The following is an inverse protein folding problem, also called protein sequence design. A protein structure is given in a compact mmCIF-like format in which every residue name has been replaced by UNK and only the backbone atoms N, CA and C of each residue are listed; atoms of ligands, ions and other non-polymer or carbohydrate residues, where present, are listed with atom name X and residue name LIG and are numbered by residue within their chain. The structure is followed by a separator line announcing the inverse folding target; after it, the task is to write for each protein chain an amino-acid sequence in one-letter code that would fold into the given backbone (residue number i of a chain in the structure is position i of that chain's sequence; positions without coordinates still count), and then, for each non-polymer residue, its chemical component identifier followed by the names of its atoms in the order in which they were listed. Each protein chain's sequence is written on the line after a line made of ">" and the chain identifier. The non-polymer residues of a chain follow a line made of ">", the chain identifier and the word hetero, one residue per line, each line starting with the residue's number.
data_IF_685022585850
#
_entry.id   IF_685022585850
#
_cell.length_a   1.000
_cell.length_b   1.000
_cell.length_c   1.000
_cell.angle_alpha   90.00
_cell.angle_beta   90.00
_cell.angle_gamma   90.00
#
_symmetry.space_group_name_H-M   'P 1'
#
loop_
_entity.id
_entity.type
_entity.pdbx_description
1 polymer ?
#
# COMPACT_ATOMS: atom_id res chain seq x y z
N UNK A 1 -35.49 27.13 -18.00
CA UNK A 1 -35.47 25.07 -18.02
C UNK A 1 -34.37 24.70 -17.60
N UNK A 2 -33.49 25.22 -17.02
CA UNK A 2 -31.99 24.75 -16.84
C UNK A 2 -31.68 25.12 -15.42
N UNK A 3 -32.90 25.74 -14.35
CA UNK A 3 -32.45 25.86 -12.88
C UNK A 3 -32.30 24.17 -12.27
N UNK A 4 -32.54 23.28 -12.68
CA UNK A 4 -32.38 22.22 -12.25
C UNK A 4 -30.76 21.67 -12.13
N UNK A 5 -29.91 21.81 -13.08
CA UNK A 5 -28.82 22.16 -13.45
C UNK A 5 -27.78 22.68 -12.78
N UNK A 6 -28.23 23.98 -12.48
CA UNK A 6 -27.32 24.57 -11.64
C UNK A 6 -27.31 23.74 -10.14
N UNK A 7 -28.05 23.20 -9.31
CA UNK A 7 -28.14 22.95 -7.98
C UNK A 7 -27.39 21.81 -8.30
N UNK A 8 -27.51 20.74 -9.02
CA UNK A 8 -26.28 19.60 -9.21
C UNK A 8 -25.05 20.01 -8.80
N UNK A 9 -24.80 21.31 -9.72
CA UNK A 9 -23.09 21.15 -10.06
C UNK A 9 -22.57 22.28 -8.69
N UNK A 10 -23.68 22.38 -7.84
CA UNK A 10 -23.18 23.19 -6.62
C UNK A 10 -23.22 22.34 -5.93
N UNK A 11 -24.22 21.19 -5.54
CA UNK A 11 -24.03 20.28 -5.09
C UNK A 11 -23.18 19.55 -4.53
N UNK A 12 -22.41 18.97 -5.76
CA UNK A 12 -21.38 18.22 -5.88
C UNK A 12 -20.38 18.87 -5.91
N UNK A 13 -20.22 20.30 -5.37
CA UNK A 13 -18.63 21.05 -4.94
C UNK A 13 -18.84 21.30 -3.33
N UNK A 14 -20.08 21.42 -2.85
CA UNK A 14 -20.20 21.20 -1.51
C UNK A 14 -19.62 19.88 -1.03
N UNK A 15 -20.60 18.78 -1.48
CA UNK A 15 -19.99 17.56 -1.06
C UNK A 15 -19.06 17.38 -1.17
N UNK A 16 -17.96 18.17 -2.19
CA UNK A 16 -16.21 17.69 -2.63
C UNK A 16 -15.74 18.76 -1.19
N UNK A 17 -15.96 19.59 -1.07
CA UNK A 17 -15.54 20.59 -0.09
C UNK A 17 -15.80 19.85 1.32
N UNK A 18 -17.40 19.45 1.47
CA UNK A 18 -17.18 18.36 3.00
C UNK A 18 -16.28 17.33 3.24
N UNK A 19 -15.62 16.50 2.13
CA UNK A 19 -14.97 15.71 1.61
C UNK A 19 -13.89 15.97 2.17
N UNK A 20 -13.37 17.05 2.08
CA UNK A 20 -12.20 17.71 1.74
C UNK A 20 -11.76 17.94 3.70
N UNK A 21 -12.79 18.27 4.64
CA UNK A 21 -12.94 18.97 5.66
C UNK A 21 -12.87 17.42 6.35
N UNK A 22 -13.76 16.17 6.43
CA UNK A 22 -13.91 15.47 6.99
C UNK A 22 -13.12 14.32 6.87
N UNK A 23 -11.89 14.08 6.46
CA UNK A 23 -10.66 12.95 6.19
C UNK A 23 -11.37 11.85 4.87
N UNK A 24 -9.86 11.85 4.67
CA UNK A 24 -10.14 10.21 3.68
C UNK A 24 -11.50 9.53 3.84
N UNK A 25 -12.39 9.62 3.15
CA UNK A 25 -13.46 8.41 2.97
C UNK A 25 -13.23 6.77 2.41
N UNK A 26 -13.87 6.16 2.58
CA UNK A 26 -13.60 4.68 2.32
C UNK A 26 -13.85 4.34 1.01
N UNK A 27 -13.92 5.57 -0.24
CA UNK A 27 -14.35 5.67 -1.29
C UNK A 27 -12.82 6.10 -2.15
N UNK A 28 -11.93 7.10 -1.65
CA UNK A 28 -10.85 7.91 -1.17
C UNK A 28 -9.96 6.53 -1.24
N UNK A 29 -9.98 5.88 0.25
CA UNK A 29 -8.83 5.14 0.02
C UNK A 29 -9.02 4.10 -0.57
N UNK A 30 -10.36 3.40 -1.26
CA UNK A 30 -10.15 2.45 -2.65
C UNK A 30 -9.74 3.38 -3.62
N UNK A 31 -10.23 4.54 -4.33
CA UNK A 31 -8.91 4.87 -5.22
C UNK A 31 -7.39 4.73 -5.23
N UNK A 32 -7.02 5.73 -3.89
CA UNK A 32 -5.47 5.18 -3.40
C UNK A 32 -5.10 3.94 -3.48
N UNK A 33 -5.87 3.04 -2.79
CA UNK A 33 -5.31 1.56 -3.35
C UNK A 33 -5.45 0.77 -4.33
N UNK A 34 -5.70 1.46 -5.46
CA UNK A 34 -6.04 0.90 -7.03
C UNK A 34 -5.01 1.28 -8.01
N UNK A 35 -4.76 2.68 -7.39
CA UNK A 35 -4.01 3.93 -8.23
C UNK A 35 -2.49 3.05 -8.71
N UNK A 36 -1.98 2.11 -7.72
CA UNK A 36 -0.47 1.84 -8.36
C UNK A 36 -1.01 -0.20 -7.79
N UNK A 37 -0.01 -0.96 -8.54
CA UNK A 37 -0.13 -2.38 -7.79
C UNK A 37 0.06 -2.51 -6.53
N UNK A 38 1.46 -1.74 -5.84
CA UNK A 38 1.86 -2.06 -4.76
C UNK A 38 1.69 -0.51 -3.56
N UNK A 39 0.61 -0.29 -2.89
CA UNK A 39 0.71 0.86 -2.19
C UNK A 39 0.78 0.26 -0.57
N UNK A 40 1.69 1.37 -0.04
CA UNK A 40 2.17 1.45 1.31
C UNK A 40 1.61 2.76 2.35
N UNK A 41 0.51 2.03 3.19
CA UNK A 41 0.52 3.27 4.25
C UNK A 41 1.47 2.74 5.82
N UNK A 42 2.02 4.16 5.84
CA UNK A 42 3.44 3.92 6.77
C UNK A 42 3.91 5.45 7.61
N UNK A 43 4.31 5.07 8.46
CA UNK A 43 4.91 6.46 9.36
C UNK A 43 6.11 6.98 8.85
N UNK A 44 5.76 8.42 8.40
CA UNK A 44 7.21 9.34 7.31
C UNK A 44 7.22 8.42 5.86
N UNK A 45 8.37 8.56 5.01
CA UNK A 45 8.34 8.43 3.95
C UNK A 45 9.20 7.66 3.83
N UNK A 46 9.29 6.72 2.48
CA UNK A 46 10.27 5.80 1.89
C UNK A 46 11.69 5.85 3.04
N UNK A 47 12.37 7.13 2.13
CA UNK A 47 13.72 7.81 1.97
C UNK A 47 13.86 8.27 3.97
N UNK A 48 13.12 8.47 4.63
CA UNK A 48 12.46 8.30 6.21
C UNK A 48 11.81 8.04 6.91
N UNK A 49 11.38 7.02 7.29
CA UNK A 49 11.06 6.36 8.17
C UNK A 49 10.66 6.68 9.30
N UNK A 50 9.50 6.74 10.27
CA UNK A 50 9.69 7.17 11.24
C UNK A 50 9.07 6.39 12.71
N UNK A 51 9.27 4.99 12.35
CA UNK A 51 8.73 3.78 13.14
C UNK A 51 9.82 2.81 12.39
N UNK A 52 10.14 1.72 13.33
CA UNK A 52 11.13 0.61 12.98
C UNK A 52 10.36 -0.27 12.62
N UNK A 53 8.95 -0.80 12.72
CA UNK A 53 8.00 -1.39 11.53
C UNK A 53 7.92 -0.52 10.17
N UNK A 54 7.69 0.35 9.83
CA UNK A 54 7.59 0.96 8.79
C UNK A 54 8.94 1.04 7.79
N UNK A 55 9.71 0.82 8.35
CA UNK A 55 11.25 1.30 7.96
C UNK A 55 11.57 -0.40 7.39
N UNK A 56 11.15 -1.57 8.20
CA UNK A 56 10.97 -3.22 8.21
C UNK A 56 10.42 -3.35 6.87
N UNK A 57 9.11 -2.52 6.83
CA UNK A 57 8.46 -2.60 5.24
C UNK A 57 9.70 -2.16 3.95
N UNK A 58 9.71 -0.83 4.41
CA UNK A 58 10.76 -0.18 2.94
C UNK A 58 11.54 -1.25 2.41
N UNK A 59 12.49 -1.89 3.81
CA UNK A 59 13.97 -2.57 3.43
C UNK A 59 13.53 -3.89 2.61
N UNK A 60 12.30 -4.84 2.82
CA UNK A 60 11.77 -5.38 2.48
C UNK A 60 11.65 -5.25 0.98
N UNK A 61 10.31 -4.50 0.64
CA UNK A 61 10.42 -3.92 -0.91
C UNK A 61 11.68 -3.52 -1.35
N UNK A 62 12.30 -3.19 -0.80
CA UNK A 62 13.67 -2.34 -1.68
C UNK A 62 14.35 -3.87 -2.29
N UNK A 63 14.05 -4.50 -0.76
CA UNK A 63 14.94 -5.65 -1.53
C UNK A 63 14.51 -6.99 -2.24
N UNK A 64 13.24 -6.28 -2.60
CA UNK A 64 12.48 -7.23 -3.66
C UNK A 64 13.04 -6.33 -4.86
N UNK A 65 12.78 -5.05 -5.17
CA UNK A 65 13.08 -4.17 -5.82
C UNK A 65 11.75 -3.73 -6.90
N UNK A 66 10.63 -3.51 -5.88
CA UNK A 66 9.15 -3.15 -5.76
C UNK A 66 8.95 -1.85 -6.11
N UNK A 67 8.44 -0.99 -7.35
CA UNK A 67 8.07 -0.08 -7.27
C UNK A 67 6.68 0.02 -6.55
N UNK A 68 6.44 0.81 -5.29
CA UNK A 68 5.13 1.40 -4.61
C UNK A 68 4.96 2.36 -5.14
N UNK A 69 3.56 3.50 -4.12
CA UNK A 69 3.09 4.05 -3.46
C UNK A 69 3.41 4.35 -2.11
N UNK A 70 3.35 5.22 -1.68
CA UNK A 70 3.67 5.26 -0.43
C UNK A 70 2.44 6.41 0.22
N UNK A 71 2.35 6.98 1.81
CA UNK A 71 1.05 7.19 2.13
C UNK A 71 1.67 7.96 3.39
N UNK A 72 2.08 8.91 3.68
CA UNK A 72 2.73 8.83 4.83
C UNK A 72 1.49 9.67 5.97
N UNK A 73 1.06 8.47 6.79
CA UNK A 73 -0.37 8.44 7.37
C UNK A 73 -0.23 9.25 8.73
N UNK A 74 1.59 10.02 9.36
CA UNK A 74 1.54 10.70 10.37
C UNK A 74 1.14 12.39 10.13
N UNK A 75 0.84 12.77 8.63
CA UNK A 75 0.34 14.16 8.00
C UNK A 75 -1.07 14.17 8.11
N UNK A 76 -1.87 12.88 8.22
CA UNK A 76 -3.54 13.04 7.67
C UNK A 76 -3.76 11.91 8.57
N UNK A 77 -4.04 12.51 9.89
CA UNK A 77 -4.96 11.27 11.17
C UNK A 77 -6.49 10.86 10.26
N UNK A 78 -6.89 11.84 9.44
CA UNK A 78 -8.22 10.67 8.61
C UNK A 78 -8.15 9.56 8.11
N UNK A 79 -6.53 9.84 6.96
CA UNK A 79 -6.16 8.77 6.38
C UNK A 79 -5.73 7.54 7.40
N UNK A 80 -4.62 7.55 8.80
CA UNK A 80 -4.33 6.85 9.59
C UNK A 80 -5.95 6.27 10.24
N UNK A 81 -6.46 6.92 10.48
CA UNK A 81 -7.78 5.78 11.02
C UNK A 81 -8.58 5.21 10.09
N UNK A 82 -8.97 5.80 8.94
CA UNK A 82 -9.63 5.68 7.89
C UNK A 82 -9.33 4.19 6.64
N UNK A 83 -7.66 3.79 6.98
CA UNK A 83 -7.13 2.94 6.58
C UNK A 83 -7.31 1.64 7.60
N UNK A 84 -7.22 2.08 8.77
CA UNK A 84 -7.61 1.04 9.81
C UNK A 84 -8.68 0.27 9.26
N UNK A 85 -9.67 0.93 9.45
CA UNK A 85 -11.30 0.81 9.22
C UNK A 85 -11.49 0.13 7.98
N UNK A 86 -11.24 0.60 7.18
CA UNK A 86 -10.53 0.09 5.88
C UNK A 86 -10.51 -1.63 5.57
N UNK A 87 -9.17 -1.28 6.56
CA UNK A 87 -8.81 -2.88 6.23
C UNK A 87 -8.96 -3.82 7.29
N UNK A 88 -9.43 -3.32 8.50
CA UNK A 88 -10.16 -3.98 9.63
C UNK A 88 -8.76 -4.36 10.50
N UNK A 89 -7.86 -3.49 9.89
CA UNK A 89 -6.11 -4.36 10.84
C UNK A 89 -5.74 -2.78 11.60
N UNK A 90 -5.36 -2.88 12.67
CA UNK A 90 -5.17 -2.03 13.47
C UNK A 90 -4.24 -1.15 14.00
N UNK A 91 -2.82 -1.99 13.20
CA UNK A 91 -2.01 -1.18 13.17
C UNK A 91 -1.02 -0.03 11.38
N UNK A 92 0.06 0.11 12.11
CA UNK A 92 0.68 0.65 10.38
C UNK A 92 1.89 0.32 10.75
N UNK A 93 2.74 0.05 9.66
CA UNK A 93 2.85 0.21 7.90
C UNK A 93 1.45 -0.95 7.52
N UNK A 94 0.79 -0.61 6.70
CA UNK A 94 -0.28 -1.64 5.92
C UNK A 94 -0.01 -1.85 4.40
N UNK A 95 0.35 -3.06 4.10
CA UNK A 95 0.64 -2.95 2.64
C UNK A 95 -0.47 -3.55 1.79
N UNK A 96 -1.07 -2.80 0.26
CA UNK A 96 -1.84 -3.20 -0.46
C UNK A 96 -1.24 -3.65 -1.46
N UNK A 97 -1.32 -5.17 -2.05
CA UNK A 97 -1.23 -5.35 -3.26
C UNK A 97 -2.03 -5.75 -4.27
N UNK A 98 -2.34 -4.93 -5.36
CA UNK A 98 -3.24 -5.50 -6.33
C UNK A 98 -4.74 -4.56 -5.89
N UNK A 99 -4.90 -4.16 -5.06
CA UNK A 99 -5.93 -3.19 -4.38
C UNK A 99 -6.42 -3.86 -3.36
N UNK A 100 -5.74 -5.38 -3.01
CA UNK A 100 -6.19 -6.05 -1.67
C UNK A 100 -4.97 -6.11 -0.73
N UNK A 101 -5.35 -5.73 0.50
CA UNK A 101 -4.40 -5.88 1.74
C UNK A 101 -3.51 -7.15 1.97
N UNK A 102 -3.18 -7.23 1.91
CA UNK A 102 -1.40 -8.09 1.70
C UNK A 102 -0.90 -8.29 3.29
N UNK A 103 -0.85 -7.20 4.05
CA UNK A 103 -0.80 -7.42 5.33
C UNK A 103 0.13 -6.24 6.17
N UNK A 104 0.42 -6.61 7.54
CA UNK A 104 1.53 -5.41 8.25
C UNK A 104 2.49 -5.99 8.09
N UNK A 105 3.20 -5.27 9.36
CA UNK A 105 5.51 -5.32 9.59
C UNK A 105 5.39 -6.85 9.50
N UNK A 106 4.81 -7.49 10.19
CA UNK A 106 5.09 -8.99 10.62
C UNK A 106 4.40 -9.83 9.71
N UNK A 107 3.64 -9.86 8.95
CA UNK A 107 3.05 -10.90 7.90
C UNK A 107 3.93 -10.80 6.17
N UNK A 108 4.12 -9.10 6.33
CA UNK A 108 5.48 -8.88 4.93
C UNK A 108 6.73 -9.50 5.46
N UNK A 109 7.33 -9.35 6.81
CA UNK A 109 8.34 -10.38 7.21
C UNK A 109 8.45 -11.52 7.10
N UNK A 110 7.36 -11.97 7.54
CA UNK A 110 6.69 -13.92 7.39
C UNK A 110 6.85 -14.48 5.65
N UNK A 111 6.44 -13.07 5.24
CA UNK A 111 6.23 -13.46 3.46
C UNK A 111 7.50 -13.78 2.67
N UNK A 112 8.42 -12.55 2.85
CA UNK A 112 9.83 -12.80 2.90
C UNK A 112 10.36 -13.47 3.33
N UNK A 113 10.74 -13.97 4.51
CA UNK A 113 11.11 -15.09 4.99
C UNK A 113 11.09 -16.86 4.38
N UNK A 114 9.76 -17.03 4.28
CA UNK A 114 9.43 -17.66 3.18
C UNK A 114 9.32 -18.18 2.07
N UNK A 115 9.73 -16.96 1.02
CA UNK A 115 9.28 -16.81 -0.41
C UNK A 115 8.52 -16.40 -0.76
N UNK A 116 7.07 -16.60 0.32
CA UNK A 116 5.51 -16.07 -0.40
C UNK A 116 5.32 -15.06 -1.11
N UNK A 117 6.02 -13.69 -0.82
CA UNK A 117 6.53 -12.75 -1.33
C UNK A 117 6.43 -12.68 -2.50
N UNK A 118 7.62 -13.42 -2.82
CA UNK A 118 7.71 -13.56 -3.99
C UNK A 118 6.73 -14.07 -5.83
N UNK A 119 6.26 -14.90 -4.79
CA UNK A 119 4.55 -15.72 -5.31
C UNK A 119 3.39 -14.67 -5.45
N UNK A 120 3.66 -13.79 -4.73
CA UNK A 120 2.20 -12.44 -4.34
C UNK A 120 2.30 -11.83 -5.32
N UNK A 121 3.57 -11.07 -5.55
CA UNK A 121 4.18 -9.88 -6.10
C UNK A 121 3.80 -10.60 -7.32
N UNK A 122 4.33 -12.16 -7.79
CA UNK A 122 4.39 -12.59 -9.42
C UNK A 122 3.17 -12.42 -9.67
N UNK A 123 1.56 -13.48 -8.64
CA UNK A 123 0.22 -12.78 -9.44
C UNK A 123 -0.21 -11.15 -9.47
N UNK A 124 0.59 -10.36 -9.20
CA UNK A 124 -0.07 -9.03 -9.48
C UNK A 124 0.58 -8.55 -10.56
N UNK A 125 1.66 -9.21 -11.26
CA UNK A 125 2.77 -9.12 -12.46
C UNK A 125 3.61 -8.20 -11.96
N UNK A 126 4.21 -8.55 -10.79
CA UNK A 126 5.53 -7.60 -10.13
C UNK A 126 6.46 -8.98 -10.30
N UNK A 127 7.76 -8.84 -11.01
CA UNK A 127 9.00 -9.78 -10.91
C UNK A 127 9.97 -9.35 -9.58
N UNK A 128 10.05 -10.22 -8.22
CA UNK A 128 11.04 -9.99 -7.40
C UNK A 128 12.24 -10.29 -7.78
N UNK A 129 13.35 -8.93 -8.00
CA UNK A 129 14.66 -9.17 -8.06
C UNK A 129 15.59 -10.62 -7.14
N UNK A 130 14.52 -11.18 -6.14
CA UNK A 130 15.27 -12.12 -5.19
C UNK A 130 14.86 -13.52 -5.78
N UNK A 131 14.10 -13.57 -7.24
CA UNK A 131 13.64 -14.44 -8.07
C UNK A 131 14.74 -14.92 -8.52
N UNK A 132 15.50 -14.32 -9.12
CA UNK A 132 16.76 -14.30 -10.12
C UNK A 132 18.29 -14.66 -8.89
N UNK A 133 17.61 -14.33 -7.73
CA UNK A 133 18.81 -14.92 -6.78
C UNK A 133 18.51 -16.34 -6.11
N UNK A 134 17.52 -16.61 -6.54
CA UNK A 134 16.84 -18.14 -5.72
C UNK A 134 17.43 -19.07 -7.33
N UNK A 135 17.21 -19.00 -8.35
CA UNK A 135 17.34 -19.97 -9.51
C UNK A 135 19.39 -20.06 -9.81
N UNK A 136 19.62 -19.09 -9.30
CA UNK A 136 21.41 -19.36 -9.24
C UNK A 136 21.96 -20.31 -8.35
N UNK A 137 20.76 -20.45 -6.84
CA UNK A 137 21.38 -21.15 -5.72
C UNK A 137 20.74 -22.31 -5.92
N UNK A 138 19.79 -22.13 -6.89
CA UNK A 138 19.45 -24.22 -7.20
C UNK A 138 20.07 -24.56 -8.00
N UNK A 139 20.65 -24.17 -9.10
CA UNK A 139 21.56 -24.25 -10.57
C UNK A 139 23.04 -24.66 -9.48
N UNK A 140 23.66 -23.63 -8.36
CA UNK A 140 24.93 -23.93 -7.58
C UNK A 140 24.72 -25.44 -7.14
N UNK A 141 23.42 -25.94 -6.42
CA UNK A 141 23.36 -27.04 -5.72
C UNK A 141 22.92 -28.39 -7.19
N UNK A 142 22.42 -27.85 -7.91
CA UNK A 142 22.53 -29.32 -8.79
C UNK A 142 24.06 -29.81 -9.78
N UNK A 143 25.19 -28.78 -9.49
CA UNK A 143 26.17 -29.17 -10.18
C UNK A 143 27.84 -29.50 -9.18
N UNK A 144 27.08 -29.66 -7.77
CA UNK A 144 28.25 -30.57 -7.01
C UNK A 144 27.04 -31.98 -6.73
#
# INVERSE_FOLDING_TARGET
>A
MNVVNRNKFLLNRIVQLIKFSTGSTKNDIHELINKNKVVVFMKGVPEEPRCGFSNAVVQILRMHGVPYDSHDVLKDEGLRQGIKDFSNWPTIPQVFINGEFAGGCDIMLQMHQSGDLIEELQKAGIRSALLDKQSIKEETKNTT
#
